data_IF_580670546375
#
_entry.id   IF_580670546375
#
_cell.length_a   1.000
_cell.length_b   1.000
_cell.length_c   1.000
_cell.angle_alpha   90.00
_cell.angle_beta   90.00
_cell.angle_gamma   90.00
#
_symmetry.space_group_name_H-M   'P 1'
#
loop_
_entity.id
_entity.type
_entity.pdbx_description
1 polymer ?
#
# COMPACT_ATOMS: atom_id res chain seq x y z
N UNK A 1 -2.48 -0.05 -33.50
CA UNK A 1 -3.38 0.97 -32.94
C UNK A 1 -2.95 0.96 -31.25
N UNK A 2 -2.20 1.03 -30.19
CA UNK A 2 -1.87 0.79 -28.94
C UNK A 2 -2.80 1.00 -28.20
N UNK A 3 -3.73 0.05 -27.86
CA UNK A 3 -4.77 -0.23 -27.12
C UNK A 3 -4.10 0.28 -26.07
N UNK A 4 -4.70 1.43 -25.13
CA UNK A 4 -4.31 1.54 -23.10
C UNK A 4 -5.40 0.75 -22.81
N UNK A 5 -5.17 0.02 -21.86
CA UNK A 5 -5.90 -1.22 -21.04
C UNK A 5 -6.30 -0.45 -20.06
N UNK A 6 -7.83 -0.36 -20.65
CA UNK A 6 -8.54 0.48 -19.18
C UNK A 6 -9.69 -1.01 -18.11
N UNK A 7 -9.73 0.09 -16.58
CA UNK A 7 -10.66 -0.63 -15.98
C UNK A 7 -12.06 -1.16 -16.35
N UNK A 8 -12.84 -2.00 -16.30
CA UNK A 8 -13.65 -2.64 -17.28
C UNK A 8 -14.96 -1.95 -16.63
N UNK A 9 -14.59 -1.46 -15.00
CA UNK A 9 -16.02 -0.75 -14.57
C UNK A 9 -15.21 -0.07 -13.23
N UNK A 10 -16.07 0.99 -12.72
CA UNK A 10 -16.00 2.52 -11.88
C UNK A 10 -15.50 1.33 -10.40
N UNK A 11 -16.10 0.27 -10.45
CA UNK A 11 -16.07 -0.51 -9.24
C UNK A 11 -14.65 -1.32 -9.05
N UNK A 12 -14.00 -1.65 -10.02
CA UNK A 12 -12.37 -2.72 -10.60
C UNK A 12 -11.50 -1.49 -9.85
N UNK A 13 -11.64 -0.39 -10.16
CA UNK A 13 -11.01 0.99 -10.19
C UNK A 13 -10.71 1.23 -8.39
N UNK A 14 -11.90 1.24 -8.01
CA UNK A 14 -12.35 1.64 -6.46
C UNK A 14 -11.73 0.23 -5.84
N UNK A 15 -12.08 -0.46 -6.05
CA UNK A 15 -11.53 -2.39 -5.11
C UNK A 15 -10.15 -2.44 -5.63
N UNK A 16 -9.61 -2.06 -6.44
CA UNK A 16 -7.86 -2.50 -6.68
C UNK A 16 -7.26 -1.33 -5.58
N UNK A 17 -8.18 -0.06 -5.82
CA UNK A 17 -7.31 0.99 -4.64
C UNK A 17 -7.63 0.57 -3.40
N UNK A 18 -8.58 0.58 -3.24
CA UNK A 18 -8.82 -0.01 -1.51
C UNK A 18 -7.71 -1.47 -0.99
N UNK A 19 -7.58 -2.02 -1.89
CA UNK A 19 -6.72 -3.73 -1.74
C UNK A 19 -5.40 -2.70 -1.57
N UNK A 20 -5.11 -1.71 -2.17
CA UNK A 20 -3.43 -1.33 -1.99
C UNK A 20 -3.18 -0.33 -0.41
N UNK A 21 -4.48 0.55 -0.31
CA UNK A 21 -4.66 1.61 0.52
C UNK A 21 -4.58 0.78 1.87
N UNK A 22 -5.58 -0.50 2.21
CA UNK A 22 -5.61 -1.39 3.39
C UNK A 22 -4.70 -2.52 3.81
N UNK A 23 -3.42 -2.31 4.38
CA UNK A 23 -2.19 -2.68 4.77
C UNK A 23 -2.03 -3.72 5.83
N UNK A 24 -1.38 -4.25 6.03
CA UNK A 24 -0.76 -5.13 7.64
C UNK A 24 -0.71 -3.61 8.24
N UNK A 25 0.19 -2.68 8.06
CA UNK A 25 0.51 -1.69 8.76
C UNK A 25 -1.04 -0.45 9.47
N UNK A 26 -2.30 -1.13 8.84
CA UNK A 26 -3.32 -0.87 9.77
C UNK A 26 -3.78 -1.71 10.38
N UNK A 27 -3.59 -2.87 10.65
CA UNK A 27 -4.23 -3.88 11.48
C UNK A 27 -3.14 -4.00 12.64
N UNK A 28 -1.71 -3.42 12.58
CA UNK A 28 -1.10 -3.81 14.15
C UNK A 28 -0.47 -2.44 14.19
N UNK A 29 0.23 -1.59 13.49
CA UNK A 29 0.92 -0.60 13.40
C UNK A 29 0.13 0.36 14.08
N UNK A 30 -0.98 1.04 13.64
CA UNK A 30 -1.86 1.83 14.12
C UNK A 30 -2.57 2.18 15.24
N UNK A 31 -2.92 0.66 15.58
CA UNK A 31 -3.03 0.87 16.99
C UNK A 31 -2.15 0.49 18.00
N UNK A 32 -1.48 -0.30 17.62
CA UNK A 32 -0.21 0.00 18.81
C UNK A 32 0.48 1.55 18.97
N UNK A 33 0.63 2.16 17.72
CA UNK A 33 1.33 3.73 17.96
C UNK A 33 0.13 4.83 18.84
N UNK A 34 -1.37 4.62 18.00
CA UNK A 34 -2.40 5.31 19.18
C UNK A 34 -2.46 5.08 20.64
N UNK A 35 -2.19 4.11 20.94
CA UNK A 35 -2.15 3.18 22.25
C UNK A 35 -1.12 4.17 23.09
N UNK A 36 -0.14 3.82 21.84
CA UNK A 36 1.20 4.77 23.19
C UNK A 36 0.87 6.10 23.53
N UNK A 37 0.33 6.87 22.04
CA UNK A 37 0.30 8.34 22.14
C UNK A 37 -1.12 9.17 22.91
N UNK A 38 -1.58 8.36 23.24
CA UNK A 38 -2.43 8.90 24.30
C UNK A 38 -3.94 8.16 24.05
N UNK A 39 -4.06 7.09 23.28
CA UNK A 39 -5.14 6.44 22.66
C UNK A 39 -6.37 7.14 21.84
N UNK A 40 -7.18 7.46 21.62
CA UNK A 40 -8.20 8.01 21.59
C UNK A 40 -7.88 9.43 21.07
N UNK A 41 -6.95 10.42 21.88
CA UNK A 41 -6.89 11.56 21.90
C UNK A 41 -5.42 12.07 20.74
N UNK A 42 -4.65 10.92 20.48
CA UNK A 42 -3.98 10.70 19.29
C UNK A 42 -5.01 10.31 17.74
N UNK A 43 -6.23 10.73 17.79
CA UNK A 43 -6.72 10.54 16.38
C UNK A 43 -7.05 12.39 16.38
N UNK A 44 -7.33 12.82 17.36
CA UNK A 44 -7.37 14.20 16.74
C UNK A 44 -6.31 15.06 15.57
N UNK A 45 -5.15 14.70 15.80
CA UNK A 45 -3.58 15.16 14.80
C UNK A 45 -3.65 14.51 14.09
N UNK A 46 -3.89 13.06 14.18
CA UNK A 46 -4.31 12.04 13.09
C UNK A 46 -5.27 12.16 12.42
N UNK A 47 -6.66 12.51 11.97
CA UNK A 47 -7.36 13.64 11.02
C UNK A 47 -6.55 14.77 10.53
N UNK A 48 -6.18 15.83 11.22
CA UNK A 48 -6.32 16.62 10.82
C UNK A 48 -4.64 16.80 10.04
N UNK A 49 -3.69 15.69 10.18
CA UNK A 49 -2.71 15.24 8.83
C UNK A 49 -3.44 14.25 7.85
N UNK A 50 -4.17 13.71 8.21
CA UNK A 50 -5.40 13.13 7.31
C UNK A 50 -5.67 13.86 6.26
N UNK A 51 -6.30 14.80 6.51
CA UNK A 51 -7.24 15.92 5.96
C UNK A 51 -6.33 17.14 5.39
N UNK A 52 -5.40 17.44 6.12
CA UNK A 52 -4.65 18.41 5.59
C UNK A 52 -3.30 17.95 4.64
N UNK A 53 -2.95 17.07 4.87
CA UNK A 53 -1.78 16.28 4.34
C UNK A 53 -2.12 15.07 3.19
N UNK A 54 -2.62 13.98 3.94
CA UNK A 54 -2.51 12.90 3.11
C UNK A 54 -3.41 12.52 1.92
N UNK A 55 -4.60 13.07 2.20
CA UNK A 55 -5.70 13.03 1.19
C UNK A 55 -5.32 14.54 -0.26
N UNK A 56 -4.55 15.63 0.33
CA UNK A 56 -5.01 15.92 -0.92
C UNK A 56 -3.51 15.27 -1.63
N UNK A 57 -2.25 14.84 -1.02
CA UNK A 57 -1.43 14.22 -1.78
C UNK A 57 -1.60 13.04 -2.42
N UNK A 58 -2.46 12.20 -1.85
CA UNK A 58 -3.14 11.52 -2.57
C UNK A 58 -4.12 11.57 -3.96
N UNK A 59 -4.69 13.03 -3.45
CA UNK A 59 -5.61 13.57 -5.19
C UNK A 59 -4.59 13.87 -6.45
N UNK A 60 -3.41 14.59 -5.64
CA UNK A 60 -2.24 15.11 -6.49
C UNK A 60 -1.49 13.85 -7.13
N UNK A 61 -1.06 12.85 -6.70
CA UNK A 61 -0.32 12.02 -7.07
C UNK A 61 -1.53 11.14 -8.16
N UNK A 62 -2.80 10.96 -7.96
CA UNK A 62 -3.62 10.34 -8.67
C UNK A 62 -4.17 11.26 -10.34
N UNK A 63 -4.13 12.29 -9.88
CA UNK A 63 -4.06 13.59 -10.60
C UNK A 63 -3.19 13.15 -11.87
N UNK A 64 -1.77 13.28 -11.78
CA UNK A 64 -0.23 12.98 -12.21
C UNK A 64 -1.03 11.65 -13.52
N UNK A 65 -0.91 10.38 -12.67
CA UNK A 65 -0.90 9.17 -12.83
C UNK A 65 -1.76 9.38 -13.77
N UNK A 66 -2.77 9.78 -13.60
CA UNK A 66 -4.58 10.41 -14.77
C UNK A 66 -3.85 11.13 -16.18
N UNK A 67 -3.50 12.15 -15.85
CA UNK A 67 -2.89 13.29 -16.81
C UNK A 67 -1.45 12.04 -17.65
N UNK A 68 -1.11 11.62 -17.09
CA UNK A 68 0.41 10.99 -17.58
C UNK A 68 0.30 10.23 -18.65
N UNK A 69 -1.04 8.93 -18.32
CA UNK A 69 -1.30 7.61 -18.27
C UNK A 69 -0.02 6.70 -19.33
N UNK A 70 0.97 7.12 -17.99
CA UNK A 70 2.36 6.49 -18.52
C UNK A 70 2.64 5.70 -16.79
N UNK A 71 3.54 4.80 -16.91
CA UNK A 71 3.85 4.07 -15.59
C UNK A 71 4.69 5.84 -15.08
N UNK A 72 5.66 5.26 -13.65
CA UNK A 72 6.59 6.39 -12.89
C UNK A 72 7.35 7.12 -13.77
N UNK A 73 7.90 5.99 -14.21
CA UNK A 73 9.36 6.84 -14.91
C UNK A 73 8.72 7.54 -16.40
N UNK A 74 7.95 7.18 -16.76
CA UNK A 74 7.37 7.77 -17.95
C UNK A 74 6.43 9.05 -17.67
N UNK A 75 5.79 8.70 -16.44
CA UNK A 75 4.77 10.05 -15.80
C UNK A 75 5.90 11.56 -15.21
N UNK A 76 6.85 10.65 -14.76
CA UNK A 76 7.69 11.75 -14.20
C UNK A 76 8.41 12.71 -15.41
N UNK A 77 8.99 12.08 -16.50
CA UNK A 77 9.90 12.41 -17.33
C UNK A 77 8.48 13.24 -18.58
N UNK A 78 7.38 12.72 -18.46
CA UNK A 78 6.42 13.71 -19.28
C UNK A 78 5.95 15.19 -18.57
N UNK A 79 5.81 15.02 -17.09
CA UNK A 79 5.30 16.16 -16.62
C UNK A 79 6.04 17.09 -15.88
N UNK A 80 7.67 16.57 -15.63
CA UNK A 80 8.71 17.34 -15.18
C UNK A 80 9.81 17.45 -16.53
N UNK A 81 9.88 16.80 -17.49
CA UNK A 81 10.74 16.82 -18.12
C UNK A 81 11.78 15.44 -18.24
N UNK A 82 12.63 15.15 -19.50
CA UNK A 82 13.16 13.81 -18.86
C UNK A 82 14.11 14.03 -17.94
N UNK A 83 14.58 14.63 -17.87
CA UNK A 83 16.24 14.88 -16.36
C UNK A 83 15.43 14.74 -15.18
N UNK A 84 14.15 14.26 -14.97
CA UNK A 84 13.47 14.21 -13.49
C UNK A 84 13.22 12.30 -13.89
N UNK A 85 13.57 11.27 -14.86
CA UNK A 85 12.84 11.03 -15.05
C UNK A 85 13.20 9.43 -14.05
N UNK A 86 14.52 10.05 -13.16
CA UNK A 86 15.20 9.01 -12.43
C UNK A 86 14.22 9.30 -11.04
N UNK A 87 13.40 9.73 -10.81
CA UNK A 87 12.59 10.44 -9.19
C UNK A 87 11.56 9.16 -9.94
N UNK A 88 11.54 9.04 -10.67
CA UNK A 88 10.04 7.57 -11.35
C UNK A 88 10.67 6.14 -10.89
N UNK A 89 12.08 6.10 -11.59
CA UNK A 89 12.78 5.24 -11.28
C UNK A 89 13.18 5.14 -10.24
N UNK A 90 13.47 5.73 -9.35
CA UNK A 90 13.44 5.25 -8.17
C UNK A 90 12.27 5.12 -6.84
N UNK A 91 10.84 5.33 -7.17
CA UNK A 91 9.54 5.32 -6.72
C UNK A 91 9.39 3.68 -7.36
N UNK A 92 9.97 3.26 -8.67
CA UNK A 92 9.88 1.98 -9.13
C UNK A 92 10.99 1.17 -8.32
N UNK A 93 12.17 0.83 -8.04
CA UNK A 93 12.95 0.58 -7.40
C UNK A 93 12.70 0.24 -6.19
N UNK A 94 12.18 1.36 -4.96
CA UNK A 94 11.64 1.30 -3.70
C UNK A 94 10.37 0.53 -3.67
N UNK A 95 9.64 0.68 -4.81
CA UNK A 95 8.19 -0.29 -4.88
C UNK A 95 8.59 -1.96 -4.48
N UNK A 96 9.44 -1.90 -5.58
CA UNK A 96 10.09 -3.29 -5.62
C UNK A 96 11.16 -4.03 -4.62
N UNK A 97 12.08 -3.66 -3.96
CA UNK A 97 12.68 -3.25 -2.68
C UNK A 97 11.51 -3.81 -1.75
N UNK A 98 9.74 -2.79 -1.55
CA UNK A 98 8.89 -3.10 -0.37
C UNK A 98 8.41 -4.37 -1.02
N UNK A 99 8.32 -5.10 -2.36
CA UNK A 99 7.76 -6.13 -2.62
C UNK A 99 8.45 -7.55 -2.36
N UNK A 100 9.53 -7.23 -1.92
CA UNK A 100 10.65 -8.59 -1.57
C UNK A 100 10.76 -8.99 0.08
N UNK A 101 9.96 -7.40 1.06
CA UNK A 101 9.89 -7.43 2.07
C UNK A 101 8.09 -8.20 2.83
N UNK A 102 7.16 -7.94 1.96
CA UNK A 102 5.84 -7.87 1.90
C UNK A 102 5.62 -9.22 1.39
N UNK A 103 6.46 -10.09 0.26
CA UNK A 103 6.16 -11.27 -0.08
C UNK A 103 6.40 -12.40 1.25
N UNK A 104 7.73 -12.31 2.01
CA UNK A 104 8.03 -12.94 3.13
C UNK A 104 6.12 -12.96 3.83
N UNK A 105 5.87 -11.87 4.53
CA UNK A 105 5.17 -11.45 5.43
C UNK A 105 3.57 -12.26 4.63
N UNK A 106 3.55 -11.92 3.58
CA UNK A 106 2.48 -12.69 2.88
C UNK A 106 2.73 -14.19 3.04
N UNK A 107 3.65 -15.19 2.82
CA UNK A 107 4.15 -16.33 2.68
C UNK A 107 3.85 -16.99 4.51
N UNK A 108 3.66 -15.77 5.68
CA UNK A 108 4.01 -16.37 7.08
C UNK A 108 2.07 -16.07 7.32
N UNK A 109 1.97 -15.50 6.85
CA UNK A 109 -0.22 -15.36 6.85
C UNK A 109 -0.80 -16.43 5.38
N UNK A 110 0.07 -16.58 4.74
CA UNK A 110 -0.58 -18.20 4.17
C UNK A 110 -0.60 -19.64 4.94
N UNK A 111 0.54 -19.82 5.01
CA UNK A 111 0.97 -20.74 6.52
C UNK A 111 0.38 -20.86 7.58
N UNK A 112 -0.20 -19.62 8.33
CA UNK A 112 -0.89 -19.78 9.31
C UNK A 112 -2.20 -19.45 9.18
N UNK A 113 -2.23 -19.22 7.63
CA UNK A 113 -3.94 -19.60 7.59
C UNK A 113 -4.47 -21.07 7.00
N UNK A 114 -3.31 -21.66 6.49
CA UNK A 114 -3.60 -22.98 6.06
C UNK A 114 -3.54 -23.94 7.11
N UNK A 115 -2.34 -23.56 7.85
CA UNK A 115 -2.42 -23.98 9.54
C UNK A 115 -3.34 -23.89 10.16
N UNK A 116 -4.32 -22.74 10.67
CA UNK A 116 -5.75 -22.71 11.03
C UNK A 116 -7.10 -23.50 10.21
N UNK A 117 -7.24 -23.12 9.15
CA UNK A 117 -8.23 -24.08 8.29
C UNK A 117 -7.65 -25.82 8.42
N UNK A 118 -6.72 -26.43 8.75
CA UNK A 118 -6.51 -28.08 9.02
C UNK A 118 -6.53 -28.22 10.58
N UNK A 119 -6.39 -27.44 11.31
CA UNK A 119 -6.70 -27.60 13.03
C UNK A 119 -4.99 -27.66 13.49
N UNK A 120 -3.95 -27.51 12.99
CA UNK A 120 -2.57 -27.83 13.49
C UNK A 120 -2.15 -26.92 14.27
N UNK A 121 -3.16 -25.61 14.37
CA UNK A 121 -2.92 -24.74 15.23
C UNK A 121 -3.30 -25.23 16.82
N UNK A 122 -4.52 -25.95 16.51
CA UNK A 122 -5.22 -26.31 18.23
C UNK A 122 -4.37 -27.05 18.88
N UNK A 123 -3.30 -27.22 18.69
CA UNK A 123 -2.27 -28.17 20.03
C UNK A 123 -0.52 -27.58 19.68
N UNK A 124 -0.43 -26.84 18.58
CA UNK A 124 0.94 -26.57 18.30
C UNK A 124 1.83 -25.79 19.35
N UNK A 125 2.95 -25.88 19.99
CA UNK A 125 3.73 -25.15 20.48
C UNK A 125 4.22 -24.00 19.94
N UNK A 126 3.69 -22.69 20.21
CA UNK A 126 4.09 -21.18 19.76
C UNK A 126 5.47 -21.20 19.35
N UNK A 127 6.15 -21.63 20.20
CA UNK A 127 7.70 -21.27 19.88
C UNK A 127 8.19 -22.04 18.65
N UNK A 128 7.96 -23.53 19.00
CA UNK A 128 8.51 -24.71 17.53
C UNK A 128 7.74 -24.01 16.14
N UNK A 129 6.49 -23.89 15.93
CA UNK A 129 5.89 -23.25 15.25
C UNK A 129 5.84 -22.34 14.46
N UNK A 130 6.78 -21.58 14.90
CA UNK A 130 7.28 -20.25 14.03
C UNK A 130 8.40 -20.86 13.19
#
# INVERSE_FOLDING_TARGET
MKTSDFFSSRWGIILAGLGMAVGTGNLWRFPRIAAENGGGAFLIPWLLFLFAWSIPLLIAEFGLGRGARRGPIGAFAKLTGGRTAWMGGFVAVTSVMIMFYYSVVTGWMLKYAVAASTGELAGADAAAYW
#
